data_IF_767246257231
#
_entry.id   IF_767246257231
#
_cell.length_a   1.000
_cell.length_b   1.000
_cell.length_c   1.000
_cell.angle_alpha   90.00
_cell.angle_beta   90.00
_cell.angle_gamma   90.00
#
_symmetry.space_group_name_H-M   'P 1'
#
loop_
_entity.id
_entity.type
_entity.pdbx_description
1 polymer ?
#
# COMPACT_ATOMS: atom_id res chain seq x y z
N UNK A 1 18.26 -5.46 -20.39
CA UNK A 1 17.84 -5.07 -19.27
C UNK A 1 16.52 -3.46 -19.88
N UNK A 2 15.86 -3.78 -19.32
CA UNK A 2 14.94 -2.85 -19.16
C UNK A 2 15.02 -1.80 -18.67
N UNK A 3 14.83 -0.33 -19.16
CA UNK A 3 15.50 0.76 -18.59
C UNK A 3 14.50 1.06 -16.75
N UNK A 4 14.71 0.85 -16.07
CA UNK A 4 14.00 1.25 -14.80
C UNK A 4 14.38 3.07 -14.55
N UNK A 5 12.64 3.69 -14.48
CA UNK A 5 12.52 4.96 -14.53
C UNK A 5 12.36 5.76 -12.88
N UNK A 6 13.33 6.70 -12.84
CA UNK A 6 13.70 7.56 -11.60
C UNK A 6 13.13 8.56 -11.75
N UNK A 7 11.88 8.67 -10.81
CA UNK A 7 11.16 10.23 -10.47
C UNK A 7 11.46 10.55 -9.28
N UNK A 8 11.40 12.27 -9.41
CA UNK A 8 12.21 12.94 -7.37
C UNK A 8 11.39 12.83 -6.64
N UNK A 9 10.28 12.25 -7.06
CA UNK A 9 8.37 12.40 -6.09
C UNK A 9 7.65 11.10 -6.49
N UNK A 10 6.93 10.83 -5.73
CA UNK A 10 6.10 9.44 -6.12
C UNK A 10 4.55 9.90 -7.16
N UNK A 11 4.30 11.24 -7.08
CA UNK A 11 3.15 12.17 -7.31
C UNK A 11 3.92 11.96 -9.19
N UNK A 12 4.73 11.89 -9.37
CA UNK A 12 5.35 12.38 -11.13
C UNK A 12 5.01 10.33 -11.45
N UNK A 13 5.94 9.40 -10.53
CA UNK A 13 5.49 8.35 -10.60
C UNK A 13 4.50 7.82 -11.23
N UNK A 14 3.43 8.45 -10.21
CA UNK A 14 1.84 7.85 -10.27
C UNK A 14 1.14 8.38 -11.54
N UNK A 15 1.65 9.49 -11.69
CA UNK A 15 0.90 10.64 -13.02
C UNK A 15 1.40 10.07 -14.74
N UNK A 16 2.41 9.03 -14.56
CA UNK A 16 3.50 8.90 -15.60
C UNK A 16 3.29 7.05 -15.74
N UNK A 17 3.15 6.12 -14.98
CA UNK A 17 3.16 5.13 -14.87
C UNK A 17 2.11 4.47 -14.65
N UNK A 18 1.09 4.79 -13.82
CA UNK A 18 -0.19 3.95 -13.50
C UNK A 18 -1.15 4.79 -14.20
N UNK A 19 -1.72 3.75 -14.96
CA UNK A 19 -3.06 3.94 -15.65
C UNK A 19 -4.03 4.47 -15.39
N UNK A 20 -4.66 5.66 -15.91
CA UNK A 20 -5.96 6.41 -15.27
C UNK A 20 -7.23 5.43 -15.58
N UNK A 21 -8.30 5.55 -14.90
CA UNK A 21 -9.40 4.51 -15.22
C UNK A 21 -9.34 3.14 -14.10
N UNK A 22 -8.19 3.03 -14.03
CA UNK A 22 -7.98 1.68 -13.32
C UNK A 22 -8.62 1.06 -11.86
N UNK A 23 -9.29 -0.23 -11.70
CA UNK A 23 -9.35 -0.19 -9.53
C UNK A 23 -8.27 -0.11 -9.33
N UNK A 24 -7.93 0.32 -7.83
CA UNK A 24 -6.76 0.48 -6.96
C UNK A 24 -6.99 0.47 -5.52
N UNK A 25 -6.16 -0.25 -5.09
CA UNK A 25 -6.21 -0.64 -3.35
C UNK A 25 -4.76 0.43 -2.80
N UNK A 26 -5.18 0.82 -1.84
CA UNK A 26 -4.09 1.54 -0.85
C UNK A 26 -4.64 0.45 0.41
N UNK A 27 -3.29 -0.22 1.14
CA UNK A 27 -2.78 -1.00 2.14
C UNK A 27 -2.37 -0.22 3.44
N UNK A 28 -2.56 0.55 4.32
CA UNK A 28 -2.26 1.65 5.38
C UNK A 28 -2.98 2.89 4.33
N UNK A 29 -3.33 3.65 5.56
CA UNK A 29 -4.12 5.04 4.74
C UNK A 29 -3.79 6.41 5.52
N UNK A 30 -4.04 5.70 6.99
CA UNK A 30 -3.06 6.74 7.86
C UNK A 30 -4.13 7.91 7.79
N UNK A 31 -3.39 9.10 7.77
CA UNK A 31 -4.32 10.64 7.03
C UNK A 31 -4.90 10.55 5.97
N UNK A 32 -4.64 9.70 5.26
CA UNK A 32 -5.13 9.65 4.00
C UNK A 32 -4.61 10.82 2.91
N UNK A 33 -3.42 11.07 3.10
CA UNK A 33 -2.44 12.20 2.18
C UNK A 33 -2.39 11.38 0.79
N UNK A 34 -1.42 10.35 0.99
CA UNK A 34 -0.94 9.82 0.01
C UNK A 34 -2.41 9.25 -1.21
N UNK A 35 -3.44 8.67 -0.33
CA UNK A 35 -4.80 8.22 -0.73
C UNK A 35 -5.40 9.54 -1.84
N UNK A 36 -4.92 10.68 -1.28
CA UNK A 36 -5.73 11.87 -2.29
C UNK A 36 -4.79 11.91 -3.48
N UNK A 37 -3.32 11.80 -2.75
CA UNK A 37 -2.18 11.66 -4.19
C UNK A 37 -2.53 10.77 -5.10
N UNK A 38 -2.59 9.70 -4.83
CA UNK A 38 -3.17 8.25 -5.55
C UNK A 38 -4.24 8.95 -6.67
N UNK A 39 -5.18 9.06 -5.53
CA UNK A 39 -6.95 9.90 -6.57
C UNK A 39 -6.58 10.92 -7.34
N UNK A 40 -5.94 11.84 -7.22
CA UNK A 40 -5.81 12.79 -7.91
C UNK A 40 -4.64 12.62 -9.52
N UNK A 41 -3.78 11.75 -9.14
CA UNK A 41 -2.73 11.46 -10.80
C UNK A 41 -2.91 10.46 -11.05
N UNK A 42 -3.69 9.23 -10.35
CA UNK A 42 -4.55 8.20 -11.49
C UNK A 42 -6.16 8.25 -11.96
N UNK A 43 -6.49 9.02 -11.20
CA UNK A 43 -8.34 9.39 -11.76
C UNK A 43 -8.72 7.88 -11.60
N UNK A 44 -9.05 6.86 -10.32
CA UNK A 44 -9.21 5.80 -10.73
C UNK A 44 -11.11 5.47 -10.79
N UNK A 45 -11.48 4.54 -11.79
CA UNK A 45 -12.81 4.31 -11.57
C UNK A 45 -13.29 4.32 -10.43
N UNK A 46 -12.16 2.75 -9.30
CA UNK A 46 -12.63 2.70 -7.85
C UNK A 46 -11.63 2.61 -6.98
N UNK A 47 -11.44 3.21 -6.15
CA UNK A 47 -10.38 3.37 -4.83
C UNK A 47 -10.97 2.74 -3.78
N UNK A 48 -10.36 1.99 -3.48
CA UNK A 48 -10.23 1.13 -2.31
C UNK A 48 -9.36 1.82 -1.16
N UNK A 49 -9.66 1.91 -0.05
CA UNK A 49 -8.90 2.84 1.23
C UNK A 49 -9.23 2.16 2.51
N UNK A 50 -7.98 0.73 2.30
CA UNK A 50 -8.08 0.05 3.56
C UNK A 50 -7.01 0.02 4.71
N UNK A 51 -7.79 0.61 6.19
CA UNK A 51 -7.05 0.90 7.45
C UNK A 51 -7.82 0.53 8.26
N UNK A 52 -7.28 -0.49 9.52
CA UNK A 52 -7.50 -0.40 10.43
C UNK A 52 -8.10 0.67 11.53
N UNK A 53 -7.32 1.55 11.27
CA UNK A 53 -7.57 2.79 12.44
C UNK A 53 -7.67 2.88 13.60
N UNK A 54 -7.35 2.12 14.67
CA UNK A 54 -7.38 1.34 15.86
C UNK A 54 -7.87 0.04 16.21
N UNK A 55 -7.69 -1.40 15.33
CA UNK A 55 -7.68 -2.70 15.83
C UNK A 55 -6.26 -3.10 16.07
N UNK A 56 -6.17 -3.11 17.85
CA UNK A 56 -4.94 -2.45 18.30
C UNK A 56 -5.07 -4.53 19.43
N UNK A 57 -5.97 -5.06 18.66
CA UNK A 57 -6.59 -6.65 18.90
C UNK A 57 -5.22 -7.44 17.53
N UNK A 58 -5.29 -6.94 16.33
CA UNK A 58 -4.54 -7.71 15.71
C UNK A 58 -2.75 -7.46 15.91
N UNK A 59 -2.83 -6.67 15.84
CA UNK A 59 -0.90 -6.42 16.61
C UNK A 59 -0.80 -7.44 17.86
N UNK A 60 -1.69 -7.60 18.64
CA UNK A 60 -1.42 -8.95 19.63
C UNK A 60 -1.80 -10.20 19.00
N UNK A 61 -2.38 -10.58 18.09
CA UNK A 61 -2.54 -11.72 17.22
C UNK A 61 -1.68 -12.27 16.28
N UNK A 62 -0.54 -11.31 16.17
CA UNK A 62 0.35 -11.27 14.99
C UNK A 62 1.90 -11.44 15.54
N UNK A 63 1.82 -11.20 17.34
CA UNK A 63 2.63 -11.97 17.91
C UNK A 63 3.80 -10.84 18.49
N UNK A 64 3.47 -9.24 18.35
CA UNK A 64 4.54 -8.53 18.48
C UNK A 64 4.76 -8.13 19.60
N UNK A 65 5.90 -8.31 20.37
CA UNK A 65 5.56 -8.07 21.67
C UNK A 65 5.41 -6.34 21.69
N UNK A 66 4.41 -5.97 22.87
CA UNK A 66 4.28 -4.95 23.48
C UNK A 66 5.02 -3.59 23.05
N UNK A 67 4.98 -3.47 21.56
CA UNK A 67 5.48 -2.21 20.99
C UNK A 67 3.78 -1.32 21.32
N UNK A 68 3.03 -1.83 22.34
CA UNK A 68 2.09 -0.86 22.41
C UNK A 68 2.11 0.59 23.42
N UNK A 69 3.13 1.02 23.21
CA UNK A 69 3.42 2.73 24.23
C UNK A 69 3.08 3.85 22.89
N UNK A 70 3.68 3.34 21.40
CA UNK A 70 2.63 4.09 20.60
C UNK A 70 1.29 4.21 20.45
N UNK A 71 0.73 2.98 20.65
CA UNK A 71 -0.77 2.89 19.95
C UNK A 71 -1.38 3.05 21.41
N UNK A 72 -1.29 2.89 22.19
CA UNK A 72 -2.04 3.08 24.23
C UNK A 72 -2.20 4.64 23.50
N UNK A 73 -0.82 5.74 23.73
CA UNK A 73 -1.70 6.75 23.44
C UNK A 73 -2.20 7.55 22.21
N UNK A 74 -2.45 7.02 21.17
CA UNK A 74 -2.97 7.36 19.65
C UNK A 74 -4.23 6.77 19.61
N UNK A 75 -4.89 5.83 20.70
CA UNK A 75 -6.12 5.60 20.04
C UNK A 75 -7.23 6.24 19.46
N UNK A 76 -7.55 7.89 19.73
CA UNK A 76 -8.36 8.78 19.62
C UNK A 76 -7.76 9.45 18.39
N UNK A 77 -6.48 9.53 18.27
CA UNK A 77 -5.68 10.11 17.13
C UNK A 77 -6.13 9.21 15.52
N UNK A 78 -5.42 7.61 15.80
CA UNK A 78 -6.10 7.09 14.80
C UNK A 78 -7.35 6.83 14.38
N UNK A 79 -8.28 7.18 15.46
CA UNK A 79 -10.06 7.31 14.88
C UNK A 79 -9.96 8.83 14.05
N UNK A 80 -9.66 9.29 14.92
CA UNK A 80 -10.11 10.91 14.19
C UNK A 80 -9.00 10.74 11.95
N UNK A 81 -8.30 10.17 12.63
CA UNK A 81 -7.41 9.83 11.51
C UNK A 81 -8.59 9.51 9.90
N UNK A 82 -9.58 8.34 10.71
CA UNK A 82 -10.21 7.35 9.90
C UNK A 82 -12.01 8.40 9.58
N UNK A 83 -11.78 9.17 10.58
CA UNK A 83 -12.92 10.34 10.00
C UNK A 83 -12.61 11.26 9.34
N UNK A 84 -11.29 11.96 9.23
CA UNK A 84 -10.51 12.59 8.41
C UNK A 84 -10.80 12.65 6.70
N UNK A 85 -10.19 11.17 6.87
CA UNK A 85 -10.20 10.16 5.80
C UNK A 85 -11.67 10.39 5.07
N UNK A 86 -12.55 9.84 5.98
CA UNK A 86 -13.98 9.62 5.45
C UNK A 86 -14.55 11.24 5.06
N UNK A 87 -14.18 12.17 5.72
CA UNK A 87 -14.69 13.03 5.04
C UNK A 87 -13.74 13.95 4.12
N UNK A 88 -12.63 13.90 3.68
CA UNK A 88 -12.29 14.79 2.83
C UNK A 88 -12.29 13.23 1.29
N UNK A 89 -12.95 11.60 1.78
CA UNK A 89 -13.53 11.66 0.41
C UNK A 89 -14.98 11.25 0.13
N UNK A 90 -16.07 11.89 1.50
CA UNK A 90 -17.04 11.92 1.02
C UNK A 90 -17.85 12.14 0.06
N UNK A 91 -17.09 13.62 -0.91
CA UNK A 91 -17.41 13.83 -2.15
C UNK A 91 -17.72 12.57 -3.37
N UNK A 92 -16.48 11.92 -2.92
CA UNK A 92 -16.53 10.72 -4.22
C UNK A 92 -16.71 9.34 -3.77
N UNK A 93 -17.82 9.04 -2.89
CA UNK A 93 -18.29 7.56 -2.41
C UNK A 93 -18.40 6.71 -3.04
N UNK A 94 -19.36 7.36 -4.70
CA UNK A 94 -19.22 6.36 -6.06
C UNK A 94 -18.35 5.70 -5.86
N UNK A 95 -17.09 6.32 -6.19
CA UNK A 95 -15.52 5.83 -6.68
C UNK A 95 -14.83 5.29 -5.50
N UNK A 96 -14.63 5.78 -4.09
CA UNK A 96 -13.89 5.54 -2.88
C UNK A 96 -14.94 5.00 -2.01
N UNK A 97 -14.19 3.66 -1.76
CA UNK A 97 -14.91 2.76 -0.52
C UNK A 97 -13.88 2.65 0.31
N UNK A 98 -13.92 2.70 1.45
CA UNK A 98 -13.20 3.09 3.11
C UNK A 98 -13.23 1.73 3.68
N UNK A 99 -12.60 1.22 3.91
CA UNK A 99 -12.42 -0.54 5.11
C UNK A 99 -12.09 -0.55 5.80
N UNK A 100 -12.80 -0.15 7.02
CA UNK A 100 -11.91 -0.39 8.61
C UNK A 100 -11.74 -1.62 8.72
N UNK A 101 -10.53 -2.22 8.43
CA UNK A 101 -10.40 -4.06 8.56
C UNK A 101 -9.03 -3.94 8.23
N UNK A 102 -8.53 -5.25 9.02
CA UNK A 102 -7.17 -5.17 8.31
C UNK A 102 -7.54 -6.32 7.13
N UNK A 103 -6.41 -5.38 6.18
CA UNK A 103 -6.75 -5.89 4.51
C UNK A 103 -6.17 -7.52 4.18
N UNK A 104 -5.84 -8.57 5.35
CA UNK A 104 -5.36 -9.76 4.90
C UNK A 104 -7.30 -10.27 4.70
N UNK A 105 -8.01 -9.77 6.26
CA UNK A 105 -9.34 -10.59 6.36
C UNK A 105 -10.14 -9.71 5.12
N UNK A 106 -9.68 -8.68 4.53
CA UNK A 106 -11.11 -7.47 4.01
C UNK A 106 -10.84 -8.43 2.57
N UNK A 107 -9.92 -8.56 2.19
CA UNK A 107 -9.38 -9.13 1.17
C UNK A 107 -9.01 -10.62 1.02
N UNK A 108 -9.48 -11.66 1.63
CA UNK A 108 -9.61 -12.92 1.84
C UNK A 108 -10.02 -13.63 0.66
N UNK A 109 -11.03 -12.93 0.42
CA UNK A 109 -12.51 -13.58 -0.69
C UNK A 109 -11.86 -13.89 -1.79
N UNK A 110 -11.48 -14.98 -2.23
CA UNK A 110 -11.19 -15.16 -4.32
C UNK A 110 -11.98 -14.25 -4.91
N UNK A 111 -13.24 -13.81 -4.63
CA UNK A 111 -13.66 -12.42 -5.83
C UNK A 111 -12.38 -11.39 -6.09
N UNK A 112 -11.35 -11.07 -5.31
CA UNK A 112 -10.98 -10.45 -5.17
C UNK A 112 -9.03 -10.90 -5.97
N UNK A 113 -9.03 -11.97 -6.33
CA UNK A 113 -8.01 -12.35 -7.31
C UNK A 113 -8.56 -11.68 -8.58
N UNK A 114 -7.35 -11.74 -8.80
CA UNK A 114 -6.89 -10.44 -9.98
C UNK A 114 -8.02 -9.58 -10.53
N UNK A 115 -8.04 -9.00 -9.18
CA UNK A 115 -9.44 -8.10 -8.91
C UNK A 115 -8.95 -6.33 -9.42
N UNK A 116 -7.81 -6.01 -8.83
CA UNK A 116 -6.91 -4.42 -8.83
C UNK A 116 -6.06 -4.52 -10.21
N UNK A 117 -6.32 -3.70 -10.80
CA UNK A 117 -5.26 -2.87 -11.70
C UNK A 117 -3.91 -2.15 -10.78
N UNK A 118 -3.85 -1.89 -10.10
CA UNK A 118 -2.74 -1.32 -8.89
C UNK A 118 -3.36 -1.33 -7.17
N UNK A 119 -2.33 -1.94 -6.79
CA UNK A 119 -2.27 -1.72 -5.20
C UNK A 119 -1.09 -1.19 -5.04
N UNK A 120 -1.23 -0.28 -3.66
CA UNK A 120 -0.28 0.48 -2.63
C UNK A 120 -0.33 -0.01 -1.63
N UNK A 121 1.25 -0.26 -0.88
CA UNK A 121 1.29 -0.78 0.07
C UNK A 121 2.07 0.35 1.13
N UNK A 122 1.53 0.42 2.27
CA UNK A 122 2.23 1.31 3.27
C UNK A 122 1.82 0.73 4.71
N UNK A 123 1.99 0.07 4.81
CA UNK A 123 1.29 -0.78 5.72
C UNK A 123 2.41 -1.20 7.12
N UNK A 124 2.86 -1.93 7.92
CA UNK A 124 3.76 -2.00 8.48
C UNK A 124 5.05 -2.67 7.99
N UNK A 125 6.17 -1.91 7.90
CA UNK A 125 7.54 -1.75 7.51
C UNK A 125 8.60 -3.16 7.54
N UNK A 126 8.15 -3.70 8.85
CA UNK A 126 8.66 -5.16 9.09
C UNK A 126 9.07 -6.12 8.00
N UNK A 127 9.72 -7.00 7.69
CA UNK A 127 10.28 -8.17 6.87
C UNK A 127 8.95 -8.80 7.07
N UNK A 128 8.73 -9.39 8.11
CA UNK A 128 7.25 -10.57 7.84
C UNK A 128 5.80 -10.01 7.51
N UNK A 129 5.68 -8.71 7.87
CA UNK A 129 4.45 -7.79 6.86
C UNK A 129 4.68 -7.43 5.59
N UNK A 130 6.17 -6.89 5.38
CA UNK A 130 5.90 -7.12 3.95
C UNK A 130 5.99 -7.93 2.95
N UNK A 131 6.73 -9.43 3.53
CA UNK A 131 6.48 -10.75 2.94
C UNK A 131 4.78 -10.97 2.06
N UNK A 132 3.99 -10.93 3.84
CA UNK A 132 2.94 -10.69 3.56
C UNK A 132 1.44 -10.06 2.91
N UNK A 133 2.00 -9.00 3.06
CA UNK A 133 1.64 -7.59 2.22
C UNK A 133 1.63 -8.16 0.30
N UNK A 134 2.87 -8.16 -0.21
CA UNK A 134 3.43 -8.76 -0.76
C UNK A 134 2.46 -10.15 -1.94
N UNK A 135 2.75 -11.42 -1.07
CA UNK A 135 1.45 -12.41 -1.37
C UNK A 135 -0.11 -11.94 -0.98
N UNK A 136 -0.25 -11.20 -0.32
CA UNK A 136 -1.41 -10.61 -0.59
C UNK A 136 -1.59 -9.82 -2.27
N UNK A 137 -0.98 -8.95 -2.08
CA UNK A 137 -0.87 -7.98 -3.33
C UNK A 137 -0.57 -8.18 -4.94
N UNK A 138 0.18 -9.65 -4.75
CA UNK A 138 0.36 -10.43 -5.84
C UNK A 138 -1.04 -11.50 -5.98
N UNK A 139 -1.55 -11.76 -5.30
CA UNK A 139 -3.13 -12.61 -5.42
C UNK A 139 -3.75 -11.30 -5.99
N UNK A 140 -3.93 -10.23 -5.61
CA UNK A 140 -5.51 -9.31 -5.73
C UNK A 140 -5.28 -8.60 -7.34
N UNK A 141 -4.07 -8.36 -6.73
CA UNK A 141 -3.32 -7.72 -8.18
C UNK A 141 -3.39 -8.42 -9.53
N UNK A 142 -4.05 -7.85 -10.75
CA UNK A 142 -3.96 -8.41 -12.47
C UNK A 142 -2.61 -8.82 -12.70
N UNK A 143 -2.39 -9.82 -13.25
CA UNK A 143 -1.56 -10.15 -14.38
C UNK A 143 -0.98 -8.67 -14.94
N UNK A 144 0.27 -7.98 -14.66
CA UNK A 144 1.04 -7.11 -15.25
C UNK A 144 -0.04 -6.31 -14.74
N UNK A 145 -0.65 -6.06 -13.74
CA UNK A 145 -1.13 -5.43 -12.90
C UNK A 145 0.03 -4.17 -12.16
N UNK A 146 -0.01 -3.32 -11.33
CA UNK A 146 1.45 -2.55 -10.42
C UNK A 146 1.06 -2.81 -9.21
N UNK A 147 2.07 -2.98 -8.70
CA UNK A 147 2.19 -3.19 -7.19
C UNK A 147 3.70 -2.66 -6.58
N UNK A 148 3.08 -1.31 -5.69
CA UNK A 148 3.72 -0.20 -5.46
C UNK A 148 3.84 0.12 -3.97
N UNK A 149 4.83 0.92 -3.06
CA UNK A 149 4.75 0.88 -2.06
C UNK A 149 5.99 1.63 -1.42
N UNK A 150 5.65 2.59 -0.39
CA UNK A 150 6.47 3.38 0.21
C UNK A 150 7.62 2.28 1.27
N UNK A 151 8.54 3.27 1.70
CA UNK A 151 9.76 3.28 2.30
C UNK A 151 10.96 1.86 1.92
N UNK A 152 11.06 2.07 0.40
CA UNK A 152 11.73 1.39 -0.80
C UNK A 152 13.48 2.27 -0.31
N UNK A 153 13.71 2.21 0.95
CA UNK A 153 14.87 2.93 1.69
C UNK A 153 15.82 1.81 2.68
N UNK A 154 17.14 2.19 2.36
CA UNK A 154 18.01 1.36 3.59
C UNK A 154 18.23 2.17 4.57
N UNK A 155 17.31 2.65 5.64
CA UNK A 155 17.26 3.32 6.79
C UNK A 155 17.48 2.39 8.01
N UNK A 156 18.59 2.51 9.08
CA UNK A 156 18.93 1.76 10.10
C UNK A 156 17.27 1.58 10.64
N UNK A 157 16.88 -0.08 11.16
CA UNK A 157 15.76 0.09 11.96
C UNK A 157 14.62 -0.82 11.10
N UNK A 158 13.76 -0.24 11.93
CA UNK A 158 12.30 -0.99 11.33
C UNK A 158 12.10 -0.92 9.88
N UNK A 159 12.85 0.15 8.93
CA UNK A 159 12.32 0.19 7.95
C UNK A 159 12.99 -0.64 6.90
N UNK A 160 13.95 -0.97 7.13
CA UNK A 160 15.13 -1.97 6.51
C UNK A 160 13.83 -3.18 5.81
N UNK A 161 13.21 -3.35 6.90
CA UNK A 161 12.11 -4.79 6.14
C UNK A 161 11.30 -4.69 4.71
N UNK A 162 11.38 -3.70 4.16
CA UNK A 162 10.61 -3.34 3.38
C UNK A 162 11.85 -3.88 1.61
N UNK A 163 12.75 -3.67 1.91
CA UNK A 163 13.69 -3.73 0.43
C UNK A 163 14.26 -4.80 -0.20
N UNK A 164 14.54 -5.97 1.20
CA UNK A 164 14.59 -7.36 1.38
C UNK A 164 13.50 -7.65 0.51
N UNK A 165 12.00 -8.14 0.88
CA UNK A 165 11.18 -8.66 0.04
C UNK A 165 11.03 -8.36 -0.73
N UNK A 166 11.13 -7.37 -1.25
CA UNK A 166 10.70 -6.80 -2.69
C UNK A 166 11.59 -7.41 -3.43
N UNK A 167 13.18 -7.09 -3.57
CA UNK A 167 14.59 -7.40 -4.23
C UNK A 167 14.37 -9.37 -4.35
N UNK A 168 14.11 -9.71 -3.27
CA UNK A 168 13.69 -11.51 -3.34
C UNK A 168 12.47 -11.69 -4.47
N UNK A 169 12.02 -11.08 -4.34
CA UNK A 169 10.26 -11.11 -4.65
C UNK A 169 10.48 -10.66 -6.47
N UNK A 170 11.18 -10.12 -6.71
CA UNK A 170 12.23 -9.79 -8.05
C UNK A 170 13.22 -10.67 -8.75
N UNK A 171 13.85 -11.54 -7.92
CA UNK A 171 15.00 -12.39 -8.03
C UNK A 171 14.03 -13.85 -8.29
N UNK A 172 13.04 -13.94 -7.55
CA UNK A 172 12.50 -15.26 -8.24
C UNK A 172 11.62 -14.77 -9.21
N UNK A 173 11.75 -13.65 -9.61
CA UNK A 173 10.39 -13.42 -11.01
C UNK A 173 9.04 -13.23 -11.20
N UNK A 174 8.69 -12.88 -9.77
CA UNK A 174 7.21 -12.68 -9.65
C UNK A 174 7.12 -11.42 -9.62
N UNK A 175 7.83 -10.63 -9.77
CA UNK A 175 7.79 -8.65 -10.57
C UNK A 175 8.44 -8.53 -10.98
N UNK A 176 8.70 -7.39 -11.50
CA UNK A 176 9.90 -6.68 -12.52
C UNK A 176 9.33 -5.32 -11.77
N UNK A 177 10.50 -4.83 -11.80
CA UNK A 177 11.12 -3.22 -11.23
C UNK A 177 10.74 -2.49 -12.06
N UNK A 178 9.82 -1.40 -12.42
CA UNK A 178 9.95 -0.42 -13.62
C UNK A 178 9.97 0.80 -13.07
N UNK A 179 9.63 1.30 -11.71
CA UNK A 179 10.59 2.46 -11.58
C UNK A 179 10.40 2.47 -10.05
N UNK A 180 11.72 3.70 -9.64
CA UNK A 180 11.65 3.93 -8.07
C UNK A 180 11.26 6.22 -7.89
N UNK A 181 10.44 6.42 -7.08
CA UNK A 181 10.53 7.78 -6.72
C UNK A 181 11.52 7.83 -5.55
N UNK A 182 12.66 8.78 -5.41
CA UNK A 182 13.74 8.82 -4.79
C UNK A 182 13.06 10.21 -3.47
N UNK A 183 13.04 9.74 -2.69
CA UNK A 183 12.92 10.71 -1.78
C UNK A 183 13.44 10.58 -0.56
N UNK A 184 13.24 11.17 0.52
CA UNK A 184 13.44 10.71 1.89
C UNK A 184 13.17 9.62 2.36
N UNK A 185 11.71 9.03 2.14
CA UNK A 185 11.34 7.53 1.79
C UNK A 185 11.27 6.97 0.68
N UNK A 186 11.40 6.50 -0.37
CA UNK A 186 11.56 6.23 -1.81
C UNK A 186 10.16 5.34 -1.87
N UNK A 187 9.71 5.47 -2.80
CA UNK A 187 8.85 4.49 -3.19
C UNK A 187 8.86 3.85 -4.45
N UNK A 188 8.27 2.60 -4.41
CA UNK A 188 8.80 1.78 -5.71
C UNK A 188 7.45 1.38 -6.23
N UNK A 189 7.96 0.97 -8.10
CA UNK A 189 6.60 0.73 -8.84
C UNK A 189 7.13 -1.21 -9.51
N UNK A 190 6.26 -1.66 -9.13
CA UNK A 190 6.63 -3.36 -9.81
C UNK A 190 5.63 -3.36 -10.57
N UNK A 191 5.83 -4.19 -11.55
CA UNK A 191 4.90 -5.38 -12.42
C UNK A 191 4.97 -6.70 -12.20
N UNK A 192 3.64 -7.17 -11.42
CA UNK A 192 3.11 -8.24 -10.77
C UNK A 192 3.03 -9.30 -12.58
N UNK A 193 3.50 -10.16 -12.13
CA UNK A 193 4.20 -11.69 -12.82
C UNK A 193 3.61 -12.60 -12.15
N UNK A 194 2.71 -12.82 -13.33
CA UNK A 194 1.76 -14.29 -12.99
C UNK A 194 2.54 -15.53 -13.92
#
# INVERSE_FOLDING_TARGET
MDKIESWTCREDMYLYCVPNGGVGLEMGVARGNNAASLFVHTDPSKMYLCDMWHETQVLNQLGQPNQSVLYKTDKERWLHYGELVADRFKPYRDRVEIIRSNYYQAFEDSKYDDYFDWVYIDGLHQRRFVEKDLELARRIVKNNGLIMGHDFCLIQGWMDGVVGPVIESIQRGEMRLEAVAIEQYSSFLCVNLK
#
